data_IF_025752113545
#
_entry.id   IF_025752113545
#
_cell.length_a   1.000
_cell.length_b   1.000
_cell.length_c   1.000
_cell.angle_alpha   90.00
_cell.angle_beta   90.00
_cell.angle_gamma   90.00
#
_symmetry.space_group_name_H-M   'P 1'
#
loop_
_entity.id
_entity.type
_entity.pdbx_description
1 polymer ?
#
# COMPACT_ATOMS: atom_id res chain seq x y z
N UNK A 1 13.81 -39.64 -16.59
CA UNK A 1 13.01 -39.16 -15.11
C UNK A 1 13.57 -37.85 -15.24
N UNK A 2 13.13 -36.79 -15.99
CA UNK A 2 13.40 -35.51 -15.73
C UNK A 2 13.13 -35.34 -14.42
N UNK A 3 14.23 -34.45 -13.99
CA UNK A 3 14.32 -34.29 -12.90
C UNK A 3 14.46 -32.94 -12.08
N UNK A 4 12.29 -32.82 -12.36
CA UNK A 4 12.33 -31.53 -11.31
C UNK A 4 11.45 -31.79 -10.54
N UNK A 5 11.91 -32.23 -9.24
CA UNK A 5 11.58 -32.75 -8.03
C UNK A 5 10.31 -31.96 -7.01
N UNK A 6 9.83 -30.95 -7.94
CA UNK A 6 8.95 -29.73 -6.83
C UNK A 6 7.93 -29.51 -7.68
N UNK A 7 6.57 -29.17 -7.48
CA UNK A 7 5.66 -28.88 -8.47
C UNK A 7 4.95 -27.48 -7.53
N UNK A 8 4.35 -26.69 -8.23
CA UNK A 8 2.96 -25.95 -7.20
C UNK A 8 2.03 -26.56 -6.71
N UNK A 9 2.03 -26.56 -5.86
CA UNK A 9 0.55 -27.24 -5.17
C UNK A 9 -0.53 -26.10 -4.76
N UNK A 10 -0.24 -24.85 -4.95
CA UNK A 10 -1.27 -24.03 -4.46
C UNK A 10 -0.86 -22.72 -4.86
N UNK A 11 -1.81 -21.98 -5.35
CA UNK A 11 -1.34 -20.40 -6.34
C UNK A 11 -2.44 -19.45 -5.36
N UNK A 12 -1.88 -18.41 -4.56
CA UNK A 12 -2.73 -17.27 -4.05
C UNK A 12 -2.52 -16.09 -4.42
N UNK A 13 -3.44 -15.09 -4.54
CA UNK A 13 -3.62 -13.53 -5.10
C UNK A 13 -3.69 -13.23 -3.73
N UNK A 14 -2.44 -12.41 -3.61
CA UNK A 14 -1.98 -11.58 -2.08
C UNK A 14 -2.28 -9.54 -2.64
N UNK A 15 -2.44 -9.48 -4.07
CA UNK A 15 -2.79 -7.47 -4.37
C UNK A 15 -2.54 -7.44 -5.81
N UNK A 16 -2.29 -6.33 -6.16
CA UNK A 16 -2.09 -5.87 -7.59
C UNK A 16 -0.99 -4.75 -6.72
N UNK A 17 0.28 -4.50 -8.52
CA UNK A 17 0.95 -3.68 -8.48
C UNK A 17 0.39 -2.85 -9.07
N UNK A 18 1.03 -1.47 -9.39
CA UNK A 18 1.04 -0.30 -10.71
C UNK A 18 2.60 -0.22 -11.05
N UNK A 19 3.40 -0.49 -10.21
CA UNK A 19 4.74 -0.93 -11.12
C UNK A 19 5.23 -1.85 -11.77
N UNK A 20 5.67 -1.75 -12.85
CA UNK A 20 6.39 -2.51 -13.57
C UNK A 20 7.70 -3.59 -13.64
N UNK A 21 8.64 -2.54 -12.21
CA UNK A 21 9.43 -2.88 -11.55
C UNK A 21 9.12 -4.28 -10.74
N UNK A 22 9.54 -5.52 -10.41
CA UNK A 22 9.63 -6.46 -9.34
C UNK A 22 10.61 -5.64 -8.41
N UNK A 23 10.08 -4.96 -7.81
CA UNK A 23 10.10 -4.28 -6.20
C UNK A 23 9.76 -5.15 -5.21
N UNK A 24 11.04 -5.42 -4.35
CA UNK A 24 11.08 -6.75 -3.14
C UNK A 24 10.08 -5.71 -1.94
N UNK A 25 10.21 -4.62 -1.71
CA UNK A 25 9.70 -3.76 -1.06
C UNK A 25 7.51 -3.60 -0.67
N UNK A 26 7.88 -3.79 -2.41
CA UNK A 26 6.39 -4.06 -2.66
C UNK A 26 5.64 -5.52 -2.81
N UNK A 27 6.85 -6.17 -2.93
CA UNK A 27 5.88 -7.96 -2.11
C UNK A 27 5.80 -8.42 -0.92
N UNK A 28 6.80 -7.59 -0.48
CA UNK A 28 6.83 -7.69 1.11
C UNK A 28 5.38 -6.96 2.12
N UNK A 29 5.32 -5.90 0.95
CA UNK A 29 4.37 -5.20 1.79
C UNK A 29 2.40 -6.26 1.46
N UNK A 30 2.86 -6.85 0.68
CA UNK A 30 1.65 -7.39 -0.39
C UNK A 30 2.32 -9.38 1.02
N UNK A 31 3.10 -9.78 1.07
CA UNK A 31 3.17 -10.69 2.07
C UNK A 31 2.53 -10.93 3.61
N UNK A 32 2.30 -9.81 4.13
CA UNK A 32 1.49 -9.56 5.22
C UNK A 32 -0.57 -9.67 4.64
N UNK A 33 -0.15 -9.94 3.78
CA UNK A 33 -1.92 -10.37 3.63
C UNK A 33 -2.33 -11.62 3.47
N UNK A 34 -1.70 -12.66 3.35
CA UNK A 34 -1.99 -14.14 3.66
C UNK A 34 -1.12 -14.37 4.76
N UNK A 35 -1.64 -15.01 5.91
CA UNK A 35 -0.87 -15.45 7.08
C UNK A 35 0.20 -16.18 6.64
N UNK A 36 -0.16 -17.18 5.67
CA UNK A 36 1.14 -18.41 5.13
C UNK A 36 2.41 -17.76 5.15
N UNK A 37 2.15 -16.56 4.56
CA UNK A 37 3.33 -15.81 4.03
C UNK A 37 3.47 -14.28 4.65
N UNK A 38 3.39 -14.46 5.73
CA UNK A 38 3.71 -12.93 6.75
C UNK A 38 5.07 -13.26 7.36
N UNK A 39 5.50 -14.01 7.80
CA UNK A 39 7.10 -14.18 7.86
C UNK A 39 8.17 -13.57 6.65
N UNK A 40 7.52 -13.49 5.34
CA UNK A 40 8.13 -12.65 4.11
C UNK A 40 7.78 -11.12 4.42
N UNK A 41 6.88 -10.45 5.33
CA UNK A 41 7.38 -9.53 5.13
C UNK A 41 8.02 -8.28 5.55
N UNK A 42 9.22 -9.27 6.33
CA UNK A 42 10.27 -8.10 6.96
C UNK A 42 11.43 -7.91 5.87
N UNK A 43 12.38 -7.14 6.04
CA UNK A 43 13.39 -7.38 5.16
C UNK A 43 14.17 -8.59 5.03
N UNK A 44 14.84 -9.10 4.31
CA UNK A 44 15.37 -10.68 4.90
C UNK A 44 16.22 -11.11 3.25
N UNK A 45 17.40 -10.95 3.56
CA UNK A 45 18.48 -11.00 2.50
C UNK A 45 18.38 -12.30 1.80
N UNK A 46 18.63 -13.18 2.83
CA UNK A 46 18.22 -14.84 2.66
C UNK A 46 17.21 -15.34 1.80
N UNK A 47 16.13 -14.54 1.93
CA UNK A 47 15.14 -14.71 1.19
C UNK A 47 14.38 -13.72 -0.08
N UNK A 48 15.59 -12.83 -0.83
CA UNK A 48 15.07 -11.98 -1.56
C UNK A 48 16.20 -12.33 -2.70
N UNK A 49 15.65 -13.13 -3.47
CA UNK A 49 16.55 -13.93 -4.59
C UNK A 49 16.42 -13.15 -5.72
N UNK A 50 17.36 -12.90 -6.58
CA UNK A 50 17.67 -12.36 -8.12
C UNK A 50 18.51 -12.94 -8.97
N UNK A 51 17.77 -13.29 -9.30
CA UNK A 51 18.19 -14.48 -10.21
C UNK A 51 17.60 -14.00 -11.48
N UNK A 52 18.31 -12.98 -12.10
CA UNK A 52 18.41 -12.29 -13.42
C UNK A 52 19.44 -12.60 -14.42
N UNK A 53 19.67 -14.15 -14.69
CA UNK A 53 20.23 -14.30 -15.98
C UNK A 53 19.80 -15.39 -16.59
N UNK A 54 20.04 -15.92 -18.20
CA UNK A 54 19.67 -16.88 -18.37
C UNK A 54 18.75 -17.81 -18.37
N UNK A 55 18.77 -18.46 -17.01
CA UNK A 55 18.71 -19.90 -16.33
C UNK A 55 18.15 -19.46 -15.13
N UNK A 56 18.26 -18.78 -14.25
CA UNK A 56 17.78 -17.96 -13.57
C UNK A 56 16.18 -17.85 -13.32
N UNK A 57 15.78 -18.16 -12.14
CA UNK A 57 13.88 -18.53 -11.49
C UNK A 57 13.78 -16.80 -11.24
N UNK A 58 14.68 -15.55 -11.82
CA UNK A 58 13.66 -14.26 -11.86
C UNK A 58 13.97 -13.63 -10.44
N UNK A 59 12.93 -12.83 -10.13
CA UNK A 59 13.13 -12.16 -8.68
C UNK A 59 11.74 -12.55 -7.83
N UNK A 60 12.53 -12.88 -7.00
CA UNK A 60 11.10 -13.77 -5.65
C UNK A 60 11.52 -13.67 -4.17
N UNK A 61 10.65 -13.56 -3.46
CA UNK A 61 10.14 -14.07 -2.03
C UNK A 61 10.34 -15.16 -1.74
N UNK A 62 10.89 -16.00 -0.93
CA UNK A 62 10.71 -17.24 -0.46
C UNK A 62 12.30 -17.71 0.29
N UNK A 63 12.15 -19.13 0.80
CA UNK A 63 13.14 -19.93 1.28
C UNK A 63 14.08 -20.18 -0.03
N UNK A 64 13.70 -21.03 -0.96
CA UNK A 64 14.02 -21.06 -2.15
C UNK A 64 12.77 -21.47 -3.24
N UNK A 65 13.37 -21.47 -4.77
CA UNK A 65 12.40 -21.65 -5.78
C UNK A 65 11.69 -23.41 -5.89
N UNK A 66 12.31 -23.77 -4.96
CA UNK A 66 11.94 -25.49 -4.94
C UNK A 66 11.07 -25.91 -3.80
N UNK A 67 10.66 -24.98 -2.61
CA UNK A 67 10.12 -25.26 -1.69
C UNK A 67 9.52 -23.71 -0.93
N UNK A 68 8.50 -24.59 0.13
CA UNK A 68 7.80 -23.62 0.79
C UNK A 68 6.80 -22.46 0.09
N UNK A 69 6.27 -21.21 0.06
CA UNK A 69 5.68 -20.06 -0.74
C UNK A 69 6.84 -19.15 -1.07
N UNK A 70 6.24 -19.05 -2.50
CA UNK A 70 7.06 -18.04 -3.00
C UNK A 70 6.30 -16.64 -3.61
N UNK A 71 6.88 -15.72 -3.37
CA UNK A 71 6.06 -14.48 -4.21
C UNK A 71 6.79 -14.03 -5.07
N UNK A 72 6.41 -13.82 -6.09
CA UNK A 72 6.68 -13.66 -7.26
C UNK A 72 5.79 -12.68 -7.65
N UNK A 73 6.18 -11.73 -8.91
CA UNK A 73 4.78 -10.59 -9.53
C UNK A 73 4.93 -11.10 -11.12
N UNK A 74 3.78 -11.10 -10.96
CA UNK A 74 3.16 -11.66 -12.97
C UNK A 74 2.94 -10.29 -13.66
N UNK A 75 3.60 -9.84 -14.77
CA UNK A 75 3.53 -8.89 -15.72
C UNK A 75 2.16 -9.21 -16.21
N UNK A 76 1.31 -8.44 -16.29
CA UNK A 76 -0.06 -7.80 -16.97
C UNK A 76 0.21 -7.52 -18.75
N UNK A 77 0.80 -8.35 -19.37
CA UNK A 77 1.19 -8.08 -21.26
C UNK A 77 -0.14 -8.38 -22.31
N UNK A 78 -1.58 -8.89 -21.77
CA UNK A 78 -2.15 -9.22 -22.31
C UNK A 78 -3.44 -9.67 -21.05
N UNK A 79 -4.46 -9.02 -21.41
CA UNK A 79 -5.81 -8.84 -20.52
C UNK A 79 -6.56 -9.84 -20.38
N UNK A 80 -6.76 -10.74 -21.23
CA UNK A 80 -8.03 -11.67 -21.63
C UNK A 80 -6.83 -12.99 -21.43
N UNK A 81 -5.37 -13.20 -21.73
CA UNK A 81 -4.69 -14.10 -21.11
C UNK A 81 -4.23 -14.26 -20.00
N UNK A 82 -4.43 -13.54 -19.40
CA UNK A 82 -3.90 -12.82 -17.37
C UNK A 82 -5.45 -13.33 -16.63
N UNK A 83 -6.68 -13.34 -17.46
CA UNK A 83 -7.81 -13.45 -16.99
C UNK A 83 -8.32 -15.49 -17.10
N UNK A 84 -7.52 -15.64 -17.99
CA UNK A 84 -7.85 -16.92 -18.31
C UNK A 84 -6.49 -17.91 -17.45
N UNK A 85 -5.20 -17.14 -17.18
CA UNK A 85 -4.44 -17.99 -16.50
C UNK A 85 -4.64 -17.98 -14.96
N UNK A 86 -5.27 -17.37 -14.52
CA UNK A 86 -5.54 -16.87 -13.12
C UNK A 86 -7.33 -17.39 -12.52
N UNK A 87 -7.93 -17.97 -14.07
CA UNK A 87 -9.47 -17.96 -13.73
C UNK A 87 -9.74 -19.02 -12.71
N UNK A 88 -8.68 -19.87 -12.82
CA UNK A 88 -9.25 -21.21 -11.99
C UNK A 88 -8.54 -20.93 -10.16
N UNK A 89 -7.47 -19.78 -10.20
CA UNK A 89 -7.19 -19.43 -8.95
C UNK A 89 -8.10 -18.39 -8.19
N UNK A 90 -8.34 -17.71 -8.71
CA UNK A 90 -9.57 -16.36 -8.66
C UNK A 90 -10.42 -17.05 -8.65
N UNK A 91 -11.05 -17.96 -9.04
CA UNK A 91 -12.55 -18.79 -8.83
C UNK A 91 -13.03 -19.50 -7.47
N UNK A 92 -11.85 -19.38 -6.61
CA UNK A 92 -11.99 -19.90 -5.06
C UNK A 92 -11.60 -18.48 -4.28
N UNK A 93 -12.31 -18.07 -3.28
CA UNK A 93 -12.33 -17.10 -2.61
C UNK A 93 -11.22 -17.14 -1.61
N UNK A 94 -10.91 -18.46 -0.94
CA UNK A 94 -9.79 -18.75 -0.36
C UNK A 94 -8.25 -18.82 -0.76
N UNK A 95 -8.36 -18.30 -2.25
CA UNK A 95 -6.95 -17.81 -3.07
C UNK A 95 -6.69 -16.08 -3.05
N UNK A 96 -8.12 -15.41 -2.18
CA UNK A 96 -7.59 -13.75 -2.63
C UNK A 96 -7.36 -13.45 -1.10
N UNK A 97 -6.32 -13.06 -1.49
CA UNK A 97 -5.81 -12.74 0.27
C UNK A 97 -5.45 -11.05 -0.28
N UNK A 98 -6.40 -9.95 -0.73
CA UNK A 98 -5.98 -8.81 -0.77
C UNK A 98 -6.28 -7.89 0.55
N UNK A 99 -5.62 -7.57 0.71
CA UNK A 99 -5.95 -6.06 1.81
C UNK A 99 -6.60 -5.48 1.41
N UNK A 100 -8.09 -4.93 1.86
CA UNK A 100 -8.71 -3.59 1.12
C UNK A 100 -7.90 -2.55 1.47
N UNK A 101 -7.77 -1.45 0.56
CA UNK A 101 -7.00 -0.32 0.97
C UNK A 101 -7.98 0.34 1.93
N UNK A 102 -7.25 0.55 3.33
CA UNK A 102 -7.99 1.77 4.64
C UNK A 102 -8.46 2.87 3.88
N UNK A 103 -9.63 2.30 2.82
CA UNK A 103 -10.43 3.56 2.74
C UNK A 103 -11.26 3.61 4.38
N UNK A 104 -10.71 4.20 4.61
CA UNK A 104 -11.21 4.52 6.29
C UNK A 104 -11.70 5.90 5.59
N UNK A 105 -13.30 6.55 5.30
CA UNK A 105 -13.52 7.34 4.94
C UNK A 105 -13.16 8.39 5.88
N UNK A 106 -12.66 9.81 5.36
CA UNK A 106 -12.14 10.39 7.10
C UNK A 106 -13.46 10.92 8.07
N UNK A 107 -13.11 10.09 9.28
CA UNK A 107 -14.51 10.50 10.28
C UNK A 107 -14.45 11.72 10.94
N UNK A 108 -15.85 11.96 10.66
CA UNK A 108 -16.33 13.64 11.12
C UNK A 108 -15.38 15.08 11.35
N UNK A 109 -15.70 15.82 10.76
CA UNK A 109 -15.45 17.33 11.02
C UNK A 109 -14.62 17.36 12.21
N UNK A 110 -13.53 17.56 12.61
CA UNK A 110 -13.11 18.16 14.32
C UNK A 110 -12.91 20.14 13.80
N UNK A 111 -14.37 19.99 13.96
CA UNK A 111 -14.10 21.39 14.46
C UNK A 111 -13.50 23.07 13.23
N UNK A 112 -14.52 24.04 12.89
CA UNK A 112 -14.31 24.47 11.83
C UNK A 112 -13.15 25.55 13.00
N UNK A 113 -11.83 26.13 12.64
CA UNK A 113 -11.15 27.24 12.71
C UNK A 113 -11.44 28.28 12.48
N UNK A 114 -10.68 29.49 13.36
CA UNK A 114 -10.63 30.70 12.55
C UNK A 114 -9.85 30.87 11.81
N UNK A 115 -10.45 31.31 10.50
CA UNK A 115 -9.38 31.66 9.01
C UNK A 115 -10.44 31.15 8.01
N UNK A 116 -11.21 29.99 8.20
CA UNK A 116 -11.53 29.07 6.92
C UNK A 116 -11.17 28.15 6.78
N UNK A 117 -10.17 27.28 7.71
CA UNK A 117 -9.18 26.32 7.60
C UNK A 117 -10.02 25.22 7.99
N UNK A 118 -10.08 23.85 7.89
CA UNK A 118 -10.89 22.95 8.60
C UNK A 118 -9.88 21.60 8.77
N UNK A 119 -10.00 21.05 10.12
CA UNK A 119 -9.15 20.35 9.94
C UNK A 119 -9.70 19.03 10.52
N UNK A 120 -9.31 17.58 9.94
CA UNK A 120 -9.62 16.15 9.52
C UNK A 120 -9.23 15.42 9.72
N UNK A 121 -9.93 14.39 10.87
CA UNK A 121 -9.00 12.91 10.85
C UNK A 121 -9.53 12.38 10.00
N UNK A 122 -7.93 12.17 8.78
CA UNK A 122 -7.86 11.94 7.32
C UNK A 122 -7.55 9.83 7.83
N UNK A 123 -6.78 9.93 8.55
CA UNK A 123 -6.87 8.18 9.16
C UNK A 123 -6.21 8.23 10.23
N UNK A 124 -5.98 6.57 10.36
CA UNK A 124 -5.68 6.52 11.71
C UNK A 124 -4.04 6.93 12.30
N UNK A 125 -3.40 7.33 11.25
CA UNK A 125 -2.29 7.80 10.88
C UNK A 125 -1.98 9.42 10.70
N UNK A 126 -2.90 9.59 9.86
CA UNK A 126 -2.84 11.54 9.38
C UNK A 126 -4.01 12.28 9.64
N UNK A 127 -3.74 13.44 9.68
CA UNK A 127 -4.69 14.69 9.71
C UNK A 127 -4.23 15.37 8.67
N UNK A 128 -5.40 16.12 8.50
CA UNK A 128 -5.72 17.11 7.08
C UNK A 128 -6.05 18.12 7.63
N UNK A 129 -5.52 19.19 6.93
CA UNK A 129 -6.01 20.25 7.01
C UNK A 129 -7.00 21.02 5.46
N UNK A 130 -7.70 21.20 5.22
CA UNK A 130 -8.26 21.95 4.22
C UNK A 130 -8.82 23.61 4.37
N UNK A 131 -8.96 24.15 3.47
CA UNK A 131 -9.56 25.58 3.12
C UNK A 131 -8.40 26.40 2.56
N UNK A 132 -8.45 27.42 3.19
CA UNK A 132 -7.84 28.71 2.11
C UNK A 132 -6.46 28.71 3.10
N UNK A 133 -5.46 28.04 2.72
CA UNK A 133 -4.28 27.67 3.72
C UNK A 133 -3.20 27.98 2.64
N UNK A 134 -3.57 29.61 1.85
CA UNK A 134 -2.28 30.37 1.14
C UNK A 134 -1.93 31.38 1.83
N UNK A 135 -2.18 32.02 2.86
CA UNK A 135 -1.76 32.56 3.85
C UNK A 135 -0.62 31.78 4.45
N UNK A 136 -0.98 30.92 5.37
CA UNK A 136 -0.44 29.97 5.97
C UNK A 136 0.97 29.05 5.70
N UNK A 137 0.72 28.81 4.47
CA UNK A 137 1.65 27.70 3.77
C UNK A 137 2.59 27.68 4.30
N UNK A 138 3.58 28.72 4.29
CA UNK A 138 4.72 28.43 4.91
C UNK A 138 4.78 27.95 6.67
N UNK A 139 4.01 28.20 7.52
CA UNK A 139 4.20 27.74 8.72
C UNK A 139 3.35 26.65 8.82
N UNK A 140 2.44 26.34 7.90
CA UNK A 140 2.26 24.68 7.57
C UNK A 140 3.40 23.80 7.30
N UNK A 141 4.18 23.98 6.13
CA UNK A 141 5.51 23.30 5.60
C UNK A 141 6.20 23.35 6.92
N UNK A 142 6.55 24.15 7.67
CA UNK A 142 7.57 24.78 8.84
C UNK A 142 7.05 23.93 9.91
N UNK A 143 5.89 23.17 10.17
CA UNK A 143 5.08 22.40 11.25
C UNK A 143 5.22 20.61 10.32
N UNK A 144 5.81 20.45 9.23
CA UNK A 144 6.24 19.38 8.57
C UNK A 144 5.32 18.76 7.74
N UNK A 145 3.87 19.76 7.34
CA UNK A 145 2.98 19.48 6.79
C UNK A 145 2.92 19.14 5.21
N UNK A 146 2.86 18.43 4.30
CA UNK A 146 2.85 18.22 3.02
C UNK A 146 1.88 18.50 2.38
N UNK A 147 1.40 19.27 1.08
CA UNK A 147 0.75 19.80 0.29
C UNK A 147 0.28 18.96 -0.63
N UNK A 148 -0.83 18.12 -0.41
CA UNK A 148 -1.54 17.52 -1.48
C UNK A 148 -3.09 17.64 -2.43
N UNK A 149 -2.88 17.85 -3.62
CA UNK A 149 -3.99 18.67 -4.36
C UNK A 149 -5.07 17.39 -4.74
N UNK A 150 -4.74 16.61 -3.75
CA UNK A 150 -6.07 15.18 -4.44
C UNK A 150 -6.46 14.46 -3.15
N UNK A 151 -6.59 14.91 -1.92
CA UNK A 151 -6.98 14.56 -0.87
C UNK A 151 -8.26 14.00 -1.03
N UNK A 152 -8.96 12.80 -0.50
CA UNK A 152 -10.18 12.68 -0.70
C UNK A 152 -11.25 13.42 0.74
N UNK A 153 -11.73 13.90 0.78
CA UNK A 153 -13.14 14.67 2.01
C UNK A 153 -14.39 14.51 1.45
N UNK A 154 -15.09 13.69 2.15
CA UNK A 154 -16.39 13.46 1.62
C UNK A 154 -17.00 13.10 0.16
N UNK A 155 -16.32 12.41 -0.80
CA UNK A 155 -16.65 11.96 -1.65
C UNK A 155 -15.45 13.06 -2.90
N UNK A 156 -15.44 13.90 -2.49
CA UNK A 156 -14.77 15.22 -3.19
C UNK A 156 -13.14 15.09 -3.12
N UNK A 157 -12.40 15.22 -4.41
CA UNK A 157 -11.39 15.68 -4.20
C UNK A 157 -10.60 17.39 -3.88
N UNK A 158 -10.18 17.38 -3.05
CA UNK A 158 -10.02 18.88 -2.22
C UNK A 158 -8.54 18.99 -2.30
N UNK A 159 -7.45 19.89 -2.43
CA UNK A 159 -6.64 20.85 -2.34
C UNK A 159 -6.29 20.49 -0.89
N UNK A 160 -5.92 20.09 0.23
CA UNK A 160 -5.25 20.60 1.20
C UNK A 160 -3.73 19.86 2.03
N UNK A 161 -3.35 20.38 3.34
CA UNK A 161 -2.11 19.97 3.51
C UNK A 161 -2.44 18.46 4.54
N UNK A 162 -1.28 17.75 4.64
CA UNK A 162 -1.27 16.18 5.45
C UNK A 162 -0.01 16.01 5.86
N UNK A 163 -1.03 16.07 7.46
CA UNK A 163 0.43 15.69 8.56
C UNK A 163 0.26 14.05 9.31
N UNK A 164 1.37 14.09 10.14
CA UNK A 164 1.26 12.61 11.08
C UNK A 164 0.07 13.16 11.94
N UNK A 165 -0.49 11.85 12.69
CA UNK A 165 -1.20 12.20 13.73
C UNK A 165 -0.80 12.66 15.07
N UNK A 166 0.77 12.79 15.16
CA UNK A 166 1.39 13.03 16.14
C UNK A 166 1.53 14.39 16.34
N UNK A 167 1.06 14.83 15.62
CA UNK A 167 1.40 16.61 14.85
C UNK A 167 -0.46 17.34 15.24
N UNK A 168 -1.74 16.48 15.50
CA UNK A 168 -2.78 16.75 15.72
C UNK A 168 -2.87 17.51 17.10
N UNK A 169 -2.28 17.41 18.02
CA UNK A 169 -2.50 18.68 18.86
C UNK A 169 -1.75 19.88 19.00
N UNK A 170 -0.48 20.05 17.95
CA UNK A 170 0.14 21.03 17.71
C UNK A 170 -0.69 21.92 16.81
N UNK A 171 -1.32 21.51 15.99
CA UNK A 171 -2.70 22.23 14.65
C UNK A 171 -3.71 22.21 15.79
N UNK A 172 -4.26 21.45 16.36
CA UNK A 172 -4.99 22.06 17.52
C UNK A 172 -5.01 23.40 18.42
N UNK A 173 -3.72 23.48 18.57
CA UNK A 173 -3.05 24.76 19.35
C UNK A 173 -2.99 25.57 18.36
N UNK A 174 -2.41 25.44 17.51
CA UNK A 174 -2.03 26.80 16.11
C UNK A 174 -3.67 27.21 16.17
N UNK A 175 -4.88 26.33 15.88
CA UNK A 175 -5.89 26.59 15.21
C UNK A 175 -7.09 27.48 16.12
N UNK A 176 -6.60 27.33 17.67
CA UNK A 176 -7.04 27.82 18.80
C UNK A 176 -8.44 26.63 18.56
N UNK A 177 -8.33 25.42 19.03
CA UNK A 177 -9.03 24.36 18.87
C UNK A 177 -8.97 23.60 20.27
N UNK A 178 -8.22 24.16 21.07
CA UNK A 178 -8.15 23.46 22.23
C UNK A 178 -8.52 24.40 23.19
#
# INVERSE_FOLDING_TARGET
TDYYSYSTQRTVIIGFSKHKRDLFSEMRKHASNFEETAYLAEPNEDYEHREKYSMGDGYYLGESKYSGWIIEKEPVYNRERTIEDFAYTAGNEDNIHINKPDTTPPSKPTEESKGGCTLVEYSAKAVAVFGDTKSIKDELKAMGGRFNSHLTFNGKKLAGWIFPKSQEQRLAYYFGLD
#
